data_IF_164545952849
#
_entry.id   IF_164545952849
#
_cell.length_a   1.000
_cell.length_b   1.000
_cell.length_c   1.000
_cell.angle_alpha   90.00
_cell.angle_beta   90.00
_cell.angle_gamma   90.00
#
_symmetry.space_group_name_H-M   'P 1'
#
loop_
_entity.id
_entity.type
_entity.pdbx_description
1 polymer ?
#
# COMPACT_ATOMS: atom_id res chain seq x y z
N UNK A 1 -22.60 22.43 -4.59
CA UNK A 1 -21.31 22.57 -3.72
C UNK A 1 -20.63 20.73 -3.50
N UNK A 2 -19.57 20.85 -4.09
CA UNK A 2 -18.76 19.47 -3.77
C UNK A 2 -18.13 18.90 -2.40
N UNK A 3 -19.13 17.61 -2.01
CA UNK A 3 -18.58 17.65 -0.68
C UNK A 3 -17.40 17.87 0.22
N UNK A 4 -16.96 18.63 0.65
CA UNK A 4 -15.25 18.93 0.67
C UNK A 4 -14.86 17.84 2.03
N UNK A 5 -15.44 16.42 2.48
CA UNK A 5 -14.84 15.61 2.92
C UNK A 5 -14.46 14.31 2.01
N UNK A 6 -15.49 14.25 1.17
CA UNK A 6 -14.95 13.30 0.32
C UNK A 6 -13.93 13.86 -0.63
N UNK A 7 -13.85 15.34 -1.41
CA UNK A 7 -12.87 15.54 -1.96
C UNK A 7 -11.32 15.65 -1.23
N UNK A 8 -11.42 16.08 0.21
CA UNK A 8 -10.65 15.69 0.62
C UNK A 8 -9.41 14.48 1.60
N UNK A 9 -10.43 13.49 1.40
CA UNK A 9 -10.07 12.24 0.94
C UNK A 9 -9.16 11.45 -0.19
N UNK A 10 -9.63 11.67 -1.32
CA UNK A 10 -8.71 11.66 -2.35
C UNK A 10 -7.62 13.18 -2.61
N UNK A 11 -7.40 13.69 -2.31
CA UNK A 11 -6.39 14.38 -2.44
C UNK A 11 -5.26 13.79 -1.68
N UNK A 12 -5.59 13.44 -0.13
CA UNK A 12 -4.69 13.12 1.09
C UNK A 12 -4.39 11.45 0.33
N UNK A 13 -4.80 11.04 0.19
CA UNK A 13 -4.33 9.70 -0.66
C UNK A 13 -3.46 9.42 -1.54
N UNK A 14 -3.72 11.36 -2.60
CA UNK A 14 -3.20 10.89 -3.73
C UNK A 14 -1.29 10.90 -3.65
N UNK A 15 -1.08 11.35 -2.84
CA UNK A 15 0.47 11.16 -2.61
C UNK A 15 0.95 10.04 -2.05
N UNK A 16 0.22 9.20 -1.36
CA UNK A 16 0.90 7.84 -0.77
C UNK A 16 0.71 7.03 -2.34
N UNK A 17 -0.64 7.14 -2.73
CA UNK A 17 -0.69 6.18 -4.10
C UNK A 17 -0.12 6.27 -5.52
N UNK A 18 0.71 7.51 -5.60
CA UNK A 18 1.44 7.84 -6.69
C UNK A 18 2.97 7.23 -5.89
N UNK A 19 3.07 7.56 -4.68
CA UNK A 19 4.55 7.10 -3.91
C UNK A 19 4.30 5.40 -3.91
N UNK A 20 3.36 4.75 -3.61
CA UNK A 20 3.35 3.24 -3.74
C UNK A 20 3.28 3.21 -5.24
N UNK A 21 2.30 3.23 -6.34
CA UNK A 21 2.67 3.05 -7.39
C UNK A 21 3.97 3.21 -8.25
N UNK A 22 4.76 4.31 -7.62
CA UNK A 22 6.33 4.01 -8.72
C UNK A 22 7.18 2.90 -7.79
N UNK A 23 6.83 3.03 -6.54
CA UNK A 23 7.64 1.51 -5.87
C UNK A 23 7.29 0.33 -6.59
N UNK A 24 5.88 -0.02 -6.67
CA UNK A 24 5.58 -1.05 -6.99
C UNK A 24 6.28 -0.78 -8.79
N UNK A 25 6.76 0.11 -9.43
CA UNK A 25 7.24 -0.09 -10.28
C UNK A 25 6.15 0.33 -12.25
N UNK A 26 4.76 0.41 -11.14
CA UNK A 26 3.60 0.73 -12.62
C UNK A 26 4.34 2.03 -13.23
N UNK A 27 4.00 1.88 -14.75
CA UNK A 27 4.06 2.69 -16.36
C UNK A 27 3.37 4.26 -16.14
N UNK A 28 2.23 3.90 -15.88
CA UNK A 28 1.15 4.93 -16.50
C UNK A 28 1.06 5.67 -15.01
N UNK A 29 1.76 6.55 -14.27
CA UNK A 29 1.93 6.93 -13.19
C UNK A 29 0.22 7.73 -12.99
N UNK A 30 0.47 8.71 -13.86
CA UNK A 30 -1.06 9.39 -13.84
C UNK A 30 -2.51 8.79 -14.04
N UNK A 31 -2.33 7.86 -14.20
CA UNK A 31 -3.78 6.94 -14.20
C UNK A 31 -3.85 6.64 -12.91
N UNK A 32 -3.41 6.28 -11.77
CA UNK A 32 -3.18 6.51 -10.69
C UNK A 32 -3.33 7.53 -9.76
N UNK A 33 -2.99 8.41 -10.22
CA UNK A 33 -3.00 10.01 -9.83
C UNK A 33 -4.45 10.54 -10.30
N UNK A 34 -5.06 10.55 -11.56
CA UNK A 34 -6.49 10.93 -11.63
C UNK A 34 -7.44 9.72 -10.92
N UNK A 35 -7.12 8.30 -11.12
CA UNK A 35 -8.14 7.34 -9.79
C UNK A 35 -8.15 7.76 -8.67
N UNK A 36 -6.79 8.45 -7.66
CA UNK A 36 -6.92 8.48 -6.53
C UNK A 36 -7.96 9.54 -6.19
N UNK A 37 -7.81 11.38 -7.22
CA UNK A 37 -8.29 11.85 -7.40
C UNK A 37 -10.05 11.84 -7.19
N UNK A 38 -10.14 10.69 -8.49
CA UNK A 38 -11.40 10.63 -8.97
C UNK A 38 -12.50 9.45 -8.46
N UNK A 39 -12.04 8.52 -7.20
CA UNK A 39 -12.36 7.63 -6.67
C UNK A 39 -13.22 8.21 -6.06
N UNK A 40 -13.69 9.51 -5.05
CA UNK A 40 -14.40 9.88 -4.24
C UNK A 40 -15.41 10.26 -5.08
N UNK A 41 -15.62 10.57 -6.19
CA UNK A 41 -16.86 11.30 -6.98
C UNK A 41 -18.08 10.79 -6.24
N UNK A 42 -18.00 9.43 -6.50
CA UNK A 42 -19.90 8.86 -6.34
C UNK A 42 -19.81 9.06 -4.61
N UNK A 43 -18.93 9.45 -4.13
CA UNK A 43 -19.82 9.64 -2.42
C UNK A 43 -20.24 11.16 -2.40
N UNK A 44 -20.42 11.95 -3.69
CA UNK A 44 -21.37 12.57 -3.45
C UNK A 44 -22.63 12.53 -3.81
N UNK A 45 -23.42 11.49 -4.22
CA UNK A 45 -24.36 11.08 -4.20
C UNK A 45 -24.98 10.17 -2.71
N UNK A 46 -23.73 10.19 -2.26
CA UNK A 46 -24.33 9.50 -0.83
C UNK A 46 -24.81 10.52 -0.02
N UNK A 47 -25.60 9.73 0.93
CA UNK A 47 -26.37 10.59 2.14
C UNK A 47 -25.01 11.11 3.15
N UNK A 48 -25.01 12.48 3.54
CA UNK A 48 -24.03 13.28 4.17
C UNK A 48 -23.49 12.85 5.44
N UNK A 49 -24.30 12.45 6.27
CA UNK A 49 -24.44 11.88 7.42
C UNK A 49 -24.01 10.38 7.68
N UNK A 50 -24.11 9.39 6.59
CA UNK A 50 -23.45 8.21 6.36
C UNK A 50 -21.95 8.35 6.11
N UNK A 51 -22.10 9.56 5.21
CA UNK A 51 -20.52 9.51 4.70
C UNK A 51 -19.74 10.06 6.28
N UNK A 52 -20.38 10.85 6.46
CA UNK A 52 -19.43 11.62 7.93
C UNK A 52 -19.14 10.46 9.03
N UNK A 53 -20.13 9.55 9.44
CA UNK A 53 -19.74 8.87 10.14
C UNK A 53 -19.01 7.47 9.87
N UNK A 54 -18.64 6.97 8.98
CA UNK A 54 -18.37 6.12 7.99
C UNK A 54 -16.26 6.53 7.58
N UNK A 55 -16.24 8.15 7.85
CA UNK A 55 -14.88 9.13 8.35
C UNK A 55 -14.37 9.05 9.21
N UNK A 56 -15.56 9.35 10.22
CA UNK A 56 -15.50 9.57 11.78
C UNK A 56 -14.58 7.82 12.48
N UNK A 57 -14.89 6.76 11.63
CA UNK A 57 -15.00 5.27 12.48
C UNK A 57 -16.33 5.07 13.12
N UNK A 58 -17.10 5.80 13.17
CA UNK A 58 -18.56 5.11 13.28
C UNK A 58 -18.35 4.14 13.49
N UNK A 59 -19.05 3.26 13.87
CA UNK A 59 -20.15 2.05 13.46
C UNK A 59 -21.64 2.26 12.53
N UNK A 60 -21.54 1.79 11.28
CA UNK A 60 -22.65 1.78 10.21
C UNK A 60 -23.46 0.82 10.64
N UNK A 61 -25.06 0.49 10.14
CA UNK A 61 -25.65 -0.59 10.04
C UNK A 61 -25.31 -0.98 8.88
N UNK A 62 -25.92 -2.46 8.84
CA UNK A 62 -25.98 -2.82 7.41
C UNK A 62 -26.45 -2.26 6.53
N UNK A 63 -27.47 -1.54 6.54
CA UNK A 63 -27.83 -0.62 5.40
C UNK A 63 -27.12 0.25 5.27
N UNK A 64 -26.72 0.95 6.16
CA UNK A 64 -25.73 2.03 5.68
C UNK A 64 -24.50 1.33 5.27
N UNK A 65 -23.83 0.33 6.05
CA UNK A 65 -22.70 0.12 5.02
C UNK A 65 -23.02 0.18 3.56
N UNK A 66 -24.19 -1.05 3.32
CA UNK A 66 -24.31 -0.72 1.45
C UNK A 66 -24.65 0.08 1.22
N UNK A 67 -24.65 1.28 1.20
CA UNK A 67 -25.50 2.59 0.65
C UNK A 67 -23.88 2.75 0.45
N UNK A 68 -22.89 3.14 1.23
CA UNK A 68 -21.89 3.25 1.28
C UNK A 68 -20.89 2.75 0.37
N UNK A 69 -21.18 1.60 0.28
CA UNK A 69 -20.12 0.31 -0.89
C UNK A 69 -20.73 0.71 -1.80
N UNK A 70 -22.13 1.38 -2.27
CA UNK A 70 -22.43 1.48 -3.74
C UNK A 70 -21.72 2.81 -4.43
N UNK A 71 -21.11 3.79 -3.34
CA UNK A 71 -20.23 5.02 -4.06
C UNK A 71 -18.86 4.61 -5.13
N UNK A 72 -18.42 3.24 -4.91
CA UNK A 72 -17.67 2.87 -6.42
C UNK A 72 -18.00 2.44 -7.45
N UNK A 73 -19.22 2.19 -7.60
CA UNK A 73 -19.35 1.56 -8.88
C UNK A 73 -20.31 2.81 -9.19
N UNK A 74 -20.97 3.65 -8.52
CA UNK A 74 -21.48 5.07 -9.18
C UNK A 74 -20.26 5.82 -9.52
N UNK A 75 -19.53 5.94 -9.23
CA UNK A 75 -18.21 6.43 -9.67
C UNK A 75 -17.73 6.29 -10.95
N UNK A 76 -17.53 4.87 -11.01
CA UNK A 76 -16.90 3.87 -12.65
C UNK A 76 -18.13 3.96 -13.50
N UNK A 77 -19.61 4.21 -12.74
CA UNK A 77 -20.49 4.11 -14.01
C UNK A 77 -19.95 6.00 -14.51
N UNK A 78 -20.11 7.23 -14.05
CA UNK A 78 -19.71 8.25 -14.97
C UNK A 78 -18.40 8.39 -15.46
N UNK A 79 -17.29 7.37 -15.05
CA UNK A 79 -15.88 7.70 -15.69
C UNK A 79 -15.64 6.99 -16.91
N UNK A 80 -17.00 5.62 -17.38
CA UNK A 80 -17.16 4.60 -18.07
C UNK A 80 -17.25 5.54 -19.13
N UNK A 81 -18.21 7.00 -19.25
CA UNK A 81 -18.52 7.55 -20.07
C UNK A 81 -17.51 8.95 -20.42
N UNK A 82 -16.62 8.76 -19.78
CA UNK A 82 -15.86 9.88 -20.28
C UNK A 82 -14.21 8.63 -21.47
N UNK A 83 -14.22 9.19 -22.78
CA UNK A 83 -13.14 8.65 -23.57
C UNK A 83 -11.56 8.61 -22.74
N UNK A 84 -10.80 7.30 -22.95
CA UNK A 84 -9.86 6.96 -22.03
C UNK A 84 -9.72 6.84 -20.83
N UNK A 85 -11.19 6.76 -20.00
CA UNK A 85 -10.46 6.67 -18.24
C UNK A 85 -11.23 4.95 -18.01
N UNK A 86 -11.55 4.25 -19.07
CA UNK A 86 -11.49 2.40 -18.75
C UNK A 86 -10.82 2.53 -17.85
N UNK A 87 -9.53 2.25 -17.95
CA UNK A 87 -8.79 1.74 -16.92
C UNK A 87 -9.05 1.92 -15.88
N UNK A 88 -8.88 3.65 -15.84
CA UNK A 88 -9.33 4.74 -14.17
C UNK A 88 -10.42 4.14 -13.76
N UNK A 89 -11.88 3.75 -14.49
CA UNK A 89 -13.34 3.25 -14.30
C UNK A 89 -12.99 2.02 -13.32
N UNK A 90 -12.08 1.24 -13.93
CA UNK A 90 -12.28 -0.14 -13.24
C UNK A 90 -11.26 -0.18 -12.06
N UNK A 91 -10.00 0.83 -11.65
CA UNK A 91 -9.32 0.85 -10.75
C UNK A 91 -10.52 1.51 -9.22
N UNK A 92 -11.06 2.46 -10.05
CA UNK A 92 -12.27 3.45 -8.63
C UNK A 92 -13.35 1.86 -8.80
N UNK A 93 -13.93 1.38 -9.39
CA UNK A 93 -14.92 0.28 -9.21
C UNK A 93 -14.78 -0.86 -8.17
N UNK A 94 -13.65 -0.78 -8.30
CA UNK A 94 -13.10 -2.46 -7.51
C UNK A 94 -12.24 -1.38 -5.81
N UNK A 95 -12.72 -0.67 -5.71
CA UNK A 95 -11.73 0.44 -4.71
C UNK A 95 -11.77 -0.60 -3.60
N UNK A 96 -13.49 -1.03 -3.06
CA UNK A 96 -13.24 -1.45 -2.02
C UNK A 96 -13.57 -3.08 -1.50
N UNK A 97 -13.11 -3.69 -3.27
CA UNK A 97 -13.44 -5.38 -3.72
C UNK A 97 -12.04 -6.13 -2.70
N UNK A 98 -12.72 -6.72 -1.91
CA UNK A 98 -11.54 -7.79 -1.06
C UNK A 98 -11.05 -8.35 -2.15
N UNK A 99 -9.82 -8.85 -1.74
CA UNK A 99 -8.62 -9.61 -2.98
C UNK A 99 -8.60 -10.18 -3.20
N UNK A 100 -9.45 -11.54 -2.63
CA UNK A 100 -10.15 -12.63 -3.14
C UNK A 100 -10.84 -12.74 -4.62
N UNK A 101 -11.13 -11.36 -4.40
CA UNK A 101 -12.21 -10.81 -6.09
C UNK A 101 -11.03 -10.83 -6.76
N UNK A 102 -10.04 -10.39 -6.82
CA UNK A 102 -9.11 -10.35 -7.87
C UNK A 102 -8.64 -8.87 -8.40
N UNK A 103 -8.89 -7.90 -7.40
CA UNK A 103 -9.38 -6.72 -8.05
C UNK A 103 -8.05 -6.45 -8.83
N UNK A 104 -7.55 -4.92 -10.12
CA UNK A 104 -6.80 -5.30 -10.30
C UNK A 104 -6.06 -4.35 -9.58
N UNK A 105 -4.25 -4.34 -9.74
CA UNK A 105 -3.23 -3.49 -8.82
C UNK A 105 -3.71 -2.19 -8.86
N UNK A 106 -4.39 -1.33 -9.22
CA UNK A 106 -4.68 0.04 -8.98
C UNK A 106 -5.92 0.08 -7.91
N UNK A 107 -7.01 -1.00 -7.89
CA UNK A 107 -7.66 -0.99 -7.30
C UNK A 107 -7.78 -1.28 -5.56
N UNK A 108 -6.10 -2.68 -5.75
CA UNK A 108 -5.43 -3.19 -4.39
C UNK A 108 -4.72 -1.43 -3.79
N UNK A 109 -3.95 -0.87 -4.41
CA UNK A 109 -3.79 0.78 -4.46
C UNK A 109 -4.53 1.56 -3.53
N UNK A 110 -5.07 1.75 -3.92
CA UNK A 110 -6.49 2.63 -3.86
C UNK A 110 -6.93 2.07 -2.61
N UNK A 111 -7.72 1.04 -1.90
CA UNK A 111 -7.80 0.26 -0.95
C UNK A 111 -6.87 0.60 0.10
N UNK A 112 -5.78 0.06 0.18
CA UNK A 112 -4.55 0.25 1.38
C UNK A 112 -4.20 1.90 1.16
N UNK A 113 -4.26 2.79 -0.02
CA UNK A 113 -4.04 4.30 1.07
C UNK A 113 -5.30 4.68 1.52
N UNK A 114 -6.53 4.68 0.82
CA UNK A 114 -7.38 5.04 1.60
C UNK A 114 -7.96 4.64 2.52
N UNK A 115 -7.87 3.58 3.13
CA UNK A 115 -7.84 2.48 4.54
C UNK A 115 -7.43 3.03 5.39
N UNK A 116 -5.82 3.36 4.99
CA UNK A 116 -4.39 3.42 5.61
C UNK A 116 -4.80 5.54 6.07
N UNK A 117 -4.98 6.13 4.98
CA UNK A 117 -5.11 7.70 5.02
C UNK A 117 -6.65 7.91 6.21
N UNK A 118 -7.41 7.73 6.19
CA UNK A 118 -8.78 7.54 7.07
C UNK A 118 -8.42 7.06 8.25
N UNK A 119 -7.30 6.18 8.74
CA UNK A 119 -7.26 5.58 10.09
C UNK A 119 -6.19 6.63 10.62
N UNK A 120 -5.23 7.31 9.85
CA UNK A 120 -4.32 7.94 9.85
C UNK A 120 -4.96 9.72 10.44
N UNK A 121 -6.11 9.86 9.72
CA UNK A 121 -6.57 11.18 10.18
C UNK A 121 -7.06 11.15 11.33
N UNK A 122 -7.66 9.94 12.24
CA UNK A 122 -7.84 9.69 13.40
C UNK A 122 -7.03 9.60 14.43
N UNK A 123 -5.84 9.48 14.06
CA UNK A 123 -4.49 8.93 14.73
C UNK A 123 -4.36 7.94 14.97
N UNK A 124 -5.09 6.55 14.06
CA UNK A 124 -4.89 5.43 14.34
C UNK A 124 -3.68 4.59 13.53
N UNK A 125 -2.82 5.66 12.96
CA UNK A 125 -1.44 5.03 12.04
C UNK A 125 -0.46 4.03 12.50
N UNK A 126 -0.48 4.54 13.80
CA UNK A 126 0.53 3.17 14.43
C UNK A 126 -0.28 1.87 14.45
N UNK A 127 -1.27 1.88 14.30
CA UNK A 127 -2.16 0.42 14.78
C UNK A 127 -2.27 -0.14 13.24
N UNK A 128 -3.01 0.27 12.32
CA UNK A 128 -3.56 0.33 11.10
C UNK A 128 -2.84 -0.31 10.15
N UNK A 129 -1.15 -0.67 10.02
CA UNK A 129 -0.84 -1.28 9.30
C UNK A 129 -0.52 -2.93 9.53
N UNK A 130 -0.14 -2.79 11.04
CA UNK A 130 -0.33 -4.19 11.80
C UNK A 130 -1.88 -4.99 11.61
N UNK A 131 -2.61 -4.28 12.01
CA UNK A 131 -4.05 -4.34 11.32
C UNK A 131 -4.55 -5.17 9.62
N UNK A 132 -3.89 -4.55 8.72
CA UNK A 132 -3.77 -4.50 7.53
C UNK A 132 -2.97 -6.22 7.20
N UNK A 133 -1.88 -5.98 7.75
CA UNK A 133 -1.23 -7.35 7.86
C UNK A 133 -1.93 -8.80 8.24
N UNK A 134 -2.82 -8.65 9.18
CA UNK A 134 -3.54 -9.76 9.80
C UNK A 134 -4.58 -9.74 9.12
N UNK A 135 -5.11 -9.49 7.79
CA UNK A 135 -6.08 -9.74 6.80
C UNK A 135 -5.80 -10.00 5.45
N UNK A 136 -4.90 -10.53 4.97
CA UNK A 136 -4.27 -10.98 3.99
C UNK A 136 -5.35 -11.22 2.96
N UNK A 137 -6.74 -12.10 2.87
CA UNK A 137 -7.90 -11.75 2.59
C UNK A 137 -7.86 -10.75 1.71
N UNK A 138 -7.84 -9.23 2.57
CA UNK A 138 -8.49 -8.02 1.93
C UNK A 138 -7.24 -7.15 1.48
N UNK A 139 -6.32 -6.99 1.97
CA UNK A 139 -4.92 -6.31 1.62
C UNK A 139 -3.75 -7.44 0.87
N UNK A 140 -3.21 -6.83 -0.47
CA UNK A 140 -2.35 -7.02 -1.23
C UNK A 140 -1.44 -7.37 -0.05
N UNK A 141 -0.41 -7.98 0.00
CA UNK A 141 0.94 -7.69 0.95
C UNK A 141 2.01 -7.24 0.12
N UNK A 142 1.89 -7.56 -1.12
CA UNK A 142 2.99 -6.43 -2.34
C UNK A 142 2.57 -4.67 -2.35
N UNK A 143 1.33 -4.26 -2.10
CA UNK A 143 0.56 -2.92 -2.07
C UNK A 143 1.26 -2.50 -0.47
N UNK A 144 1.07 -3.20 0.96
CA UNK A 144 1.61 -3.32 1.66
C UNK A 144 2.83 -2.91 2.19
N UNK A 145 3.84 -3.81 1.59
CA UNK A 145 5.32 -4.28 1.33
C UNK A 145 5.53 -2.03 0.39
N UNK A 146 4.68 -1.96 -0.29
CA UNK A 146 5.13 -0.07 -0.56
C UNK A 146 4.52 0.60 0.23
N UNK A 147 3.56 0.79 0.89
CA UNK A 147 2.96 1.65 1.54
C UNK A 147 4.25 1.62 2.99
N UNK A 148 4.42 0.55 3.93
CA UNK A 148 5.93 0.25 4.84
C UNK A 148 6.76 1.33 4.30
N UNK A 149 7.44 0.83 2.67
CA UNK A 149 8.32 1.98 2.26
C UNK A 149 8.00 3.07 2.14
N UNK A 150 7.13 3.99 2.26
CA UNK A 150 6.47 4.97 1.74
C UNK A 150 6.60 5.18 3.60
N UNK A 151 5.86 5.01 4.32
CA UNK A 151 5.85 5.25 5.51
C UNK A 151 7.79 5.30 6.53
N UNK A 152 8.43 4.95 6.04
CA UNK A 152 10.33 4.35 6.29
C UNK A 152 10.89 5.28 6.29
N UNK A 153 10.30 5.98 4.17
CA UNK A 153 11.17 6.77 3.65
C UNK A 153 10.64 8.12 4.69
N UNK A 154 9.14 8.43 5.45
CA UNK A 154 8.98 9.65 5.86
C UNK A 154 9.19 10.03 6.86
N UNK A 155 9.98 8.74 7.79
CA UNK A 155 10.70 8.75 9.09
C UNK A 155 11.67 8.68 9.23
N UNK A 156 12.63 9.04 8.03
CA UNK A 156 13.85 9.32 6.86
C UNK A 156 14.99 7.90 7.75
N UNK A 157 14.07 7.21 7.28
CA UNK A 157 14.90 5.28 6.95
C UNK A 157 15.97 5.77 6.02
N UNK A 158 16.73 5.05 5.73
CA UNK A 158 17.48 5.11 4.78
C UNK A 158 17.83 3.47 4.02
N UNK A 159 18.00 3.26 2.83
CA UNK A 159 18.32 1.85 2.13
C UNK A 159 19.40 2.06 3.03
N UNK A 160 19.62 0.28 3.56
CA UNK A 160 21.28 -0.50 3.88
C UNK A 160 21.85 -1.29 3.16
N UNK A 161 22.37 -1.59 2.63
CA UNK A 161 23.44 -2.83 1.94
C UNK A 161 23.55 -4.03 3.15
N UNK A 162 22.67 -5.03 3.80
CA UNK A 162 23.29 -5.81 4.68
C UNK A 162 23.76 -7.12 4.33
N UNK A 163 24.51 -8.09 4.52
CA UNK A 163 24.95 -9.48 4.59
C UNK A 163 23.89 -10.30 4.84
N UNK A 164 23.72 -11.41 4.57
CA UNK A 164 22.05 -11.98 4.45
C UNK A 164 22.47 -12.55 6.09
N UNK A 165 23.18 -12.22 6.71
CA UNK A 165 23.97 -12.72 8.45
C UNK A 165 22.76 -11.89 9.27
N UNK A 166 23.23 -11.00 8.76
CA UNK A 166 22.31 -9.34 9.46
C UNK A 166 20.92 -9.02 9.04
N UNK A 167 20.51 -9.67 8.61
CA UNK A 167 18.42 -9.44 8.28
C UNK A 167 18.24 -10.23 9.03
N UNK A 168 17.09 -9.52 9.50
CA UNK A 168 16.40 -9.77 10.54
C UNK A 168 14.85 -9.70 9.90
N UNK A 169 14.20 -10.08 10.63
CA UNK A 169 12.79 -10.52 10.38
C UNK A 169 11.67 -9.27 10.59
N UNK A 170 10.99 -8.84 9.95
CA UNK A 170 10.37 -7.58 10.01
C UNK A 170 11.20 -6.53 8.93
N UNK A 171 12.60 -6.92 8.31
CA UNK A 171 12.91 -5.52 7.32
C UNK A 171 12.31 -5.75 5.97
N UNK A 172 12.25 -4.28 5.41
CA UNK A 172 11.35 -4.45 3.92
C UNK A 172 12.51 -4.75 3.05
N UNK A 173 12.32 -5.46 2.26
CA UNK A 173 13.55 -5.23 1.07
C UNK A 173 13.39 -3.75 -0.18
N UNK A 174 14.65 -3.08 -0.31
CA UNK A 174 14.59 -1.76 -0.78
C UNK A 174 14.38 -2.44 -2.35
N UNK A 175 14.91 -3.48 -3.03
CA UNK A 175 15.27 -3.57 -3.78
C UNK A 175 15.15 -5.41 -4.19
N UNK A 176 14.68 -5.66 -5.01
CA UNK A 176 14.58 -7.40 -5.37
C UNK A 176 15.72 -8.34 -4.99
N UNK A 177 15.43 -9.41 -4.20
CA UNK A 177 16.24 -10.56 -4.19
C UNK A 177 16.63 -11.29 -5.39
N UNK A 178 17.58 -11.51 -5.97
CA UNK A 178 17.85 -12.33 -7.23
C UNK A 178 19.07 -13.25 -6.32
N UNK A 179 18.94 -14.57 -7.58
CA UNK A 179 19.76 -15.26 -7.34
C UNK A 179 21.03 -14.87 -8.97
N UNK A 180 22.46 -15.43 -8.62
CA UNK A 180 23.08 -15.51 -9.24
C UNK A 180 21.92 -15.46 -11.01
N UNK A 181 21.52 -16.54 -11.44
CA UNK A 181 21.14 -17.24 -12.32
C UNK A 181 19.80 -16.28 -12.81
N UNK A 182 19.48 -15.25 -12.14
CA UNK A 182 18.92 -13.91 -12.53
C UNK A 182 17.24 -14.36 -11.97
N UNK A 183 16.76 -15.55 -11.15
CA UNK A 183 15.52 -16.07 -10.66
C UNK A 183 16.00 -14.97 -9.06
N UNK A 184 14.02 -14.19 -9.64
CA UNK A 184 13.72 -13.83 -8.07
C UNK A 184 13.71 -14.33 -7.24
N UNK A 185 13.74 -14.16 -6.17
CA UNK A 185 13.27 -14.67 -5.29
C UNK A 185 12.25 -14.29 -4.14
N UNK A 186 12.48 -13.31 -4.05
CA UNK A 186 11.47 -12.09 -3.14
C UNK A 186 12.06 -10.64 -4.02
N UNK A 187 10.49 -10.28 -4.15
CA UNK A 187 10.56 -8.43 -4.84
C UNK A 187 10.49 -7.61 -4.00
N UNK A 188 11.09 -6.53 -4.56
CA UNK A 188 11.02 -5.27 -3.84
C UNK A 188 9.87 -4.81 -2.77
N UNK A 189 10.24 -4.72 -1.53
CA UNK A 189 8.51 -4.00 -0.86
C UNK A 189 8.37 -5.02 0.07
N UNK A 190 8.76 -6.45 -0.33
CA UNK A 190 8.37 -7.48 0.81
C UNK A 190 8.99 -7.46 1.99
N UNK A 191 8.29 -8.05 3.25
CA UNK A 191 8.88 -8.24 4.29
C UNK A 191 9.61 -9.27 4.22
N UNK A 192 10.87 -9.50 5.19
CA UNK A 192 11.50 -10.62 5.49
C UNK A 192 11.07 -10.85 6.25
N UNK A 193 10.72 -12.44 6.24
CA UNK A 193 9.85 -13.42 7.28
C UNK A 193 11.54 -14.17 8.18
N UNK A 194 11.24 -14.94 9.15
CA UNK A 194 12.56 -15.68 9.12
C UNK A 194 12.48 -17.33 8.62
N UNK A 195 11.37 -17.59 7.89
CA UNK A 195 11.35 -18.68 6.86
C UNK A 195 12.54 -17.89 5.64
N UNK A 196 12.46 -16.43 5.37
CA UNK A 196 12.80 -16.11 4.06
C UNK A 196 14.28 -16.03 4.33
N UNK A 197 14.87 -15.58 5.63
CA UNK A 197 16.32 -15.46 6.18
C UNK A 197 16.49 -16.99 6.02
N UNK A 198 16.15 -17.96 6.54
CA UNK A 198 16.53 -19.21 6.52
C UNK A 198 17.04 -19.88 5.00
N UNK A 199 15.82 -19.68 3.78
CA UNK A 199 16.02 -19.81 2.53
C UNK A 199 16.97 -19.07 2.40
N UNK A 200 16.93 -18.12 2.50
CA UNK A 200 18.76 -17.14 2.06
C UNK A 200 19.61 -17.84 2.70
N UNK A 201 19.63 -18.44 3.82
CA UNK A 201 21.21 -18.76 3.97
C UNK A 201 21.33 -20.47 3.37
N UNK A 202 20.66 -21.21 3.12
CA UNK A 202 20.50 -22.08 2.30
C UNK A 202 21.08 -21.37 0.82
N UNK A 203 20.46 -20.77 0.45
CA UNK A 203 20.82 -19.73 -0.94
C UNK A 203 22.53 -19.57 -1.44
N UNK A 204 23.27 -19.85 -0.33
CA UNK A 204 24.42 -19.58 -0.43
C UNK A 204 24.54 -20.91 -1.78
N UNK A 205 24.67 -22.02 -1.84
CA UNK A 205 24.44 -23.11 -2.42
C UNK A 205 23.46 -22.33 -3.99
N UNK A 206 22.15 -21.09 -3.81
CA UNK A 206 21.39 -21.15 -5.06
C UNK A 206 21.95 -19.90 -5.53
N UNK A 207 23.36 -19.05 -4.74
CA UNK A 207 23.81 -17.81 -5.47
C UNK A 207 23.22 -16.65 -5.23
N UNK A 208 22.86 -16.34 -4.32
CA UNK A 208 21.99 -15.24 -3.68
C UNK A 208 23.16 -13.93 -4.20
N UNK A 209 22.64 -12.60 -4.93
CA UNK A 209 23.91 -11.94 -4.88
C UNK A 209 23.51 -11.05 -3.60
N UNK A 210 24.56 -10.83 -2.57
CA UNK A 210 25.02 -10.08 -1.48
C UNK A 210 25.79 -8.72 -2.13
N UNK A 211 25.09 -7.75 -1.17
CA UNK A 211 24.59 -7.21 -0.05
C UNK A 211 23.00 -7.29 -0.36
N UNK A 212 22.44 -7.17 0.05
CA UNK A 212 21.01 -7.57 0.45
C UNK A 212 20.10 -5.94 0.90
N UNK A 213 19.74 -5.00 0.02
CA UNK A 213 19.23 -3.76 0.11
C UNK A 213 17.83 -4.03 1.29
N UNK A 214 17.55 -3.32 2.35
CA UNK A 214 16.71 -2.91 3.11
C UNK A 214 16.42 -2.01 4.00
N UNK A 215 15.35 -1.63 3.98
CA UNK A 215 15.24 -0.12 4.77
C UNK A 215 15.40 -0.73 6.32
N UNK A 216 16.18 0.34 6.83
CA UNK A 216 16.21 0.27 8.00
C UNK A 216 15.99 1.92 8.65
N UNK A 217 15.50 2.44 10.20
CA UNK A 217 14.81 3.21 10.83
C UNK A 217 16.49 4.10 10.95
N UNK A 218 16.29 5.31 10.41
CA UNK A 218 17.61 6.12 11.13
C UNK A 218 18.37 6.07 12.58
N UNK A 219 17.45 5.73 13.60
CA UNK A 219 17.66 5.71 14.83
C UNK A 219 17.83 4.23 15.28
N UNK A 220 18.05 3.29 14.59
CA UNK A 220 18.48 2.02 14.96
C UNK A 220 19.78 1.71 15.64
N UNK A 221 20.18 1.15 16.79
CA UNK A 221 21.07 1.05 17.48
C UNK A 221 22.11 0.46 16.26
N UNK A 222 23.49 0.97 15.91
CA UNK A 222 24.23 0.04 15.13
C UNK A 222 24.52 -0.82 15.62
N UNK A 223 24.70 -2.30 15.17
CA UNK A 223 25.43 -2.97 16.21
C UNK A 223 27.26 -2.57 16.43
N UNK A 224 27.33 -3.13 17.00
CA UNK A 224 28.69 -3.02 18.49
C UNK A 224 30.30 -3.26 17.11
N UNK A 225 29.97 -3.74 16.07
CA UNK A 225 31.45 -3.85 15.65
C UNK A 225 31.84 -2.73 14.76
N UNK A 226 31.39 -1.28 14.45
CA UNK A 226 32.11 -0.39 14.04
C UNK A 226 32.54 0.37 14.79
N UNK A 227 33.32 0.11 16.05
CA UNK A 227 33.81 0.99 17.17
C UNK A 227 35.38 -0.05 17.26
N UNK A 228 36.07 -0.53 16.76
CA UNK A 228 37.84 -1.05 16.28
C UNK A 228 38.28 -0.06 15.58
N UNK A 229 39.34 0.87 16.02
CA UNK A 229 40.14 2.09 15.72
C UNK A 229 41.14 1.29 14.76
#
# INVERSE_FOLDING_TARGET
>A
LANPTAYGRGERAKALIVAMAKFLGVEAIWKYELAAMLSQIGCLSLPQDILERRLAGEALSPEEEQIFLMHPAIAANLLRNLPRLEEIAEMVADQEAPLEKNPCLGARILKVALDYTDAASRGEDAHIVAHMEQHPEIYDPRVLGALQWYLAAQQGQHVERLPIAELREGMVLAEPVVTANGKTLMRKGQTISQAAIERFKFAEVLGVREPIAVLRPKDAPRTQEDSKP
#
